data_IF_050385699375
#
_entry.id   IF_050385699375
#
_cell.length_a   1.000
_cell.length_b   1.000
_cell.length_c   1.000
_cell.angle_alpha   90.00
_cell.angle_beta   90.00
_cell.angle_gamma   90.00
#
_symmetry.space_group_name_H-M   'P 1'
#
loop_
_entity.id
_entity.type
_entity.pdbx_description
1 polymer ?
#
# COMPACT_ATOMS: atom_id res chain seq x y z
N UNK A 1 -3.24 10.62 11.65
CA UNK A 1 -3.02 10.10 10.44
C UNK A 1 -4.80 9.58 10.36
N UNK A 2 -5.53 9.83 9.16
CA UNK A 2 -6.59 8.99 8.56
C UNK A 2 -6.35 8.35 7.43
N UNK A 3 -7.15 6.91 7.34
CA UNK A 3 -7.19 6.31 6.13
C UNK A 3 -7.61 7.21 4.96
N UNK A 4 -7.18 7.10 3.62
CA UNK A 4 -7.81 7.86 2.29
C UNK A 4 -6.86 8.61 1.91
N UNK A 5 -5.56 8.68 2.54
CA UNK A 5 -4.56 9.35 2.14
C UNK A 5 -3.70 8.55 0.55
N UNK A 6 -4.21 7.55 0.39
CA UNK A 6 -3.17 7.28 -0.89
C UNK A 6 -3.28 7.93 -2.05
N UNK A 7 -4.70 8.05 -2.33
CA UNK A 7 -4.65 8.58 -4.06
C UNK A 7 -4.09 9.83 -4.12
N UNK A 8 -4.28 10.97 -2.93
CA UNK A 8 -3.80 12.11 -2.88
C UNK A 8 -2.13 12.21 -3.00
N UNK A 9 -1.54 11.36 -2.04
CA UNK A 9 -0.11 11.06 -2.07
C UNK A 9 0.16 10.50 -3.31
N UNK A 10 -0.17 9.87 -4.18
CA UNK A 10 -0.07 9.01 -5.68
C UNK A 10 -0.08 10.14 -6.46
N UNK A 11 -1.18 10.92 -6.75
CA UNK A 11 -1.22 12.13 -7.71
C UNK A 11 -0.13 13.37 -7.33
N UNK A 12 0.42 13.36 -6.20
CA UNK A 12 1.20 14.75 -5.62
C UNK A 12 2.68 13.79 -6.60
N UNK A 13 2.98 12.81 -6.26
CA UNK A 13 4.45 12.19 -6.90
C UNK A 13 4.42 12.03 -8.06
N UNK A 14 3.22 11.44 -9.02
CA UNK A 14 2.92 11.78 -9.99
C UNK A 14 3.33 12.65 -11.04
N UNK A 15 3.07 13.92 -10.09
CA UNK A 15 3.02 15.63 -11.13
C UNK A 15 4.76 15.70 -10.35
N UNK A 16 5.49 15.16 -9.84
CA UNK A 16 6.54 16.03 -9.29
C UNK A 16 7.50 14.47 -10.64
N UNK A 17 7.26 14.18 -10.85
CA UNK A 17 8.30 12.75 -11.65
C UNK A 17 7.38 11.59 -12.61
N UNK A 18 6.73 11.89 -13.59
CA UNK A 18 6.04 11.08 -14.78
C UNK A 18 6.84 9.65 -14.71
N UNK A 19 8.20 9.64 -14.58
CA UNK A 19 8.78 8.07 -14.88
C UNK A 19 8.83 7.37 -13.54
N UNK A 20 7.29 7.43 -12.78
CA UNK A 20 7.63 6.84 -11.19
C UNK A 20 6.48 5.69 -11.02
N UNK A 21 7.00 4.80 -10.10
CA UNK A 21 6.00 3.82 -9.97
C UNK A 21 4.39 4.39 -9.49
N UNK A 22 3.89 5.86 -8.41
CA UNK A 22 2.63 6.25 -8.65
C UNK A 22 2.34 6.56 -10.27
N UNK A 23 3.13 7.11 -10.92
CA UNK A 23 2.59 7.05 -12.41
C UNK A 23 2.40 5.69 -12.82
N UNK A 24 3.14 4.99 -12.92
CA UNK A 24 2.51 3.44 -13.33
C UNK A 24 1.33 3.45 -12.75
N UNK A 25 1.08 3.30 -11.42
CA UNK A 25 -0.18 3.01 -10.83
C UNK A 25 -1.49 3.75 -11.42
N UNK A 26 -1.32 5.18 -11.46
CA UNK A 26 -1.86 5.63 -12.10
C UNK A 26 -2.64 5.18 -13.57
N UNK A 27 -1.78 4.72 -14.10
CA UNK A 27 -1.90 5.03 -15.71
C UNK A 27 -2.42 3.10 -15.78
N UNK A 28 -2.40 2.55 -14.73
CA UNK A 28 -2.96 1.03 -14.62
C UNK A 28 -4.12 1.14 -15.42
N UNK A 29 -4.36 -0.03 -16.34
CA UNK A 29 -5.88 -0.55 -16.64
C UNK A 29 -5.78 -2.39 -16.26
N UNK A 30 -7.06 -2.23 -15.10
CA UNK A 30 -6.82 -3.66 -14.62
C UNK A 30 -8.31 -4.29 -14.02
N UNK A 31 -8.53 -5.05 -14.62
CA UNK A 31 -10.04 -5.67 -14.41
C UNK A 31 -11.35 -4.66 -14.97
N UNK A 32 -10.55 -4.29 -16.18
CA UNK A 32 -11.88 -3.26 -16.66
C UNK A 32 -11.86 -1.48 -15.51
N UNK A 33 -10.78 -1.24 -15.10
CA UNK A 33 -10.45 0.10 -14.22
C UNK A 33 -9.33 0.71 -13.93
N UNK A 34 -9.31 2.04 -13.97
CA UNK A 34 -8.61 2.92 -14.68
C UNK A 34 -8.26 3.65 -13.37
N UNK A 35 -8.70 4.03 -11.86
CA UNK A 35 -8.23 4.74 -10.90
C UNK A 35 -7.35 4.03 -9.52
N UNK A 36 -6.43 3.56 -9.77
CA UNK A 36 -5.32 2.82 -9.69
C UNK A 36 -4.74 3.85 -8.65
N UNK A 37 -4.09 3.66 -7.76
CA UNK A 37 -3.32 4.41 -6.84
C UNK A 37 -2.71 3.76 -5.73
N UNK A 38 -1.06 4.77 -5.40
CA UNK A 38 -0.52 3.55 -4.29
C UNK A 38 -1.13 3.43 -2.94
N UNK A 39 -1.54 2.58 -1.88
CA UNK A 39 -1.74 2.92 -0.56
C UNK A 39 -0.77 3.30 0.23
N UNK A 40 -1.45 4.41 1.14
CA UNK A 40 -1.02 5.29 1.74
C UNK A 40 -0.86 3.90 3.23
N UNK A 41 0.27 4.59 4.10
CA UNK A 41 0.68 3.39 5.17
C UNK A 41 -0.44 2.70 6.00
N UNK A 42 -1.91 3.86 6.11
CA UNK A 42 -3.01 2.79 6.80
C UNK A 42 -4.32 1.66 5.70
N UNK A 43 -4.12 2.30 4.87
CA UNK A 43 -4.68 1.41 3.30
C UNK A 43 -3.95 0.36 3.65
N UNK A 44 -2.21 0.70 3.49
CA UNK A 44 -1.55 -0.74 3.15
C UNK A 44 -1.67 -1.91 4.61
N UNK A 45 -2.04 -1.50 5.57
CA UNK A 45 -2.38 -2.13 6.45
C UNK A 45 -3.97 -2.72 6.71
N UNK A 46 -4.88 -2.18 6.03
CA UNK A 46 -6.25 -2.69 5.63
C UNK A 46 -5.56 -3.88 4.51
N UNK A 47 -4.92 -3.38 3.24
CA UNK A 47 -4.58 -4.17 2.19
C UNK A 47 -3.80 -5.60 2.77
N UNK A 48 -3.07 -5.40 3.87
CA UNK A 48 -2.17 -6.69 4.81
C UNK A 48 -3.07 -7.32 5.42
N UNK A 49 -4.12 -6.98 6.08
CA UNK A 49 -5.54 -7.45 6.80
C UNK A 49 -6.15 -8.67 5.72
N UNK A 50 -6.35 -8.14 4.72
CA UNK A 50 -7.26 -8.49 3.45
C UNK A 50 -6.22 -9.44 2.90
N UNK A 51 -5.05 -9.33 2.52
CA UNK A 51 -3.79 -10.10 1.80
C UNK A 51 -3.92 -11.76 3.18
N UNK A 52 -3.91 -11.53 4.49
CA UNK A 52 -3.86 -12.75 5.32
C UNK A 52 -5.16 -13.17 5.74
N UNK A 53 -6.47 -12.74 5.22
CA UNK A 53 -7.70 -13.06 5.60
C UNK A 53 -8.01 -12.99 7.34
N UNK A 54 -7.60 -11.95 7.33
CA UNK A 54 -7.99 -10.94 9.00
C UNK A 54 -9.37 -10.09 8.66
N UNK A 55 -10.44 -10.85 8.61
CA UNK A 55 -11.57 -9.92 8.15
C UNK A 55 -12.55 -9.49 9.27
N UNK A 56 -12.24 -9.73 10.16
CA UNK A 56 -13.04 -9.24 11.48
C UNK A 56 -12.18 -7.93 12.03
N UNK A 57 -10.61 -7.48 11.12
CA UNK A 57 -9.72 -6.81 11.56
C UNK A 57 -9.89 -5.73 10.78
N UNK A 58 -10.85 -6.07 9.99
CA UNK A 58 -10.84 -4.98 8.67
C UNK A 58 -11.71 -3.34 8.86
N UNK A 59 -11.25 -2.57 8.64
CA UNK A 59 -11.83 -0.96 9.13
C UNK A 59 -11.43 -1.20 10.84
N UNK A 60 -10.74 -1.62 11.45
CA UNK A 60 -10.43 -1.46 12.49
C UNK A 60 -9.20 -0.41 13.16
N UNK A 61 -8.77 -0.31 13.59
CA UNK A 61 -7.37 0.26 14.42
C UNK A 61 -5.93 -0.94 14.68
N UNK A 62 -6.67 -2.19 14.62
CA UNK A 62 -5.76 -2.93 14.37
C UNK A 62 -4.60 -3.01 13.56
N UNK A 63 -3.58 -3.48 14.00
CA UNK A 63 -2.26 -3.92 13.23
C UNK A 63 -2.43 -5.01 12.49
N UNK A 64 -2.34 -5.30 11.24
CA UNK A 64 -2.28 -6.69 10.70
C UNK A 64 -0.71 -7.31 11.17
N UNK A 65 -1.25 -8.45 11.30
CA UNK A 65 -0.13 -9.52 11.81
C UNK A 65 -0.41 -10.97 11.51
N UNK A 66 0.76 -11.73 11.98
CA UNK A 66 0.64 -12.88 11.70
C UNK A 66 -0.11 -14.03 11.47
N UNK A 67 -1.37 -13.50 11.93
CA UNK A 67 -2.49 -14.82 12.20
C UNK A 67 -3.22 -14.86 11.00
N UNK A 68 -3.73 -15.66 10.65
CA UNK A 68 -4.08 -16.28 9.68
C UNK A 68 -3.64 -17.08 8.49
N UNK A 69 -3.94 -16.86 6.96
CA UNK A 69 -3.38 -17.52 5.46
C UNK A 69 -3.05 -16.45 4.53
N UNK A 70 -1.99 -16.47 4.17
CA UNK A 70 -1.67 -15.15 2.88
C UNK A 70 -2.26 -16.04 2.11
N UNK A 71 -3.16 -14.89 1.14
CA UNK A 71 -4.24 -15.49 -0.01
C UNK A 71 -3.15 -15.83 -1.14
N UNK A 72 -3.19 -16.28 -1.98
CA UNK A 72 -3.03 -16.45 -3.37
C UNK A 72 -2.74 -15.28 -4.36
N UNK A 73 -1.72 -15.34 -4.96
CA UNK A 73 -1.59 -13.71 -5.46
C UNK A 73 -0.69 -12.68 -4.61
N UNK A 74 -0.67 -13.16 -3.56
CA UNK A 74 0.22 -12.36 -2.74
C UNK A 74 1.48 -13.06 -1.97
N UNK A 75 2.76 -12.09 -1.76
CA UNK A 75 3.82 -12.78 -1.52
C UNK A 75 4.33 -12.46 0.13
N UNK A 76 4.90 -13.36 0.80
CA UNK A 76 5.16 -12.76 2.16
C UNK A 76 6.40 -12.01 2.08
N UNK A 77 6.39 -11.00 0.88
CA UNK A 77 7.59 -9.90 1.46
C UNK A 77 6.81 -8.20 1.98
N UNK A 78 8.18 -7.34 1.71
CA UNK A 78 7.77 -6.55 1.83
C UNK A 78 6.76 -5.39 0.79
N UNK A 79 6.21 -4.36 1.62
CA UNK A 79 5.23 -3.66 -0.07
C UNK A 79 5.52 -2.20 0.77
N UNK A 80 5.50 -1.50 -0.34
CA UNK A 80 5.77 -0.21 -0.15
C UNK A 80 4.68 0.61 -0.15
N UNK A 81 3.95 1.42 1.04
CA UNK A 81 2.85 2.80 0.88
C UNK A 81 3.46 3.62 0.02
N UNK A 82 2.35 4.54 -0.14
CA UNK A 82 2.64 6.18 -0.82
C UNK A 82 3.25 6.80 0.28
N UNK A 83 2.92 6.82 1.61
CA UNK A 83 3.55 7.89 2.97
C UNK A 83 4.74 7.84 3.06
N UNK A 84 5.44 8.63 3.20
CA UNK A 84 6.60 9.56 3.55
C UNK A 84 6.83 9.87 5.42
N UNK A 85 8.17 9.46 5.22
CA UNK A 85 8.45 9.36 6.79
C UNK A 85 9.04 11.02 6.79
N UNK A 86 10.62 11.22 5.70
CA UNK A 86 11.37 11.92 5.68
C UNK A 86 11.75 11.90 4.01
N UNK A 87 12.34 12.99 3.92
CA UNK A 87 13.52 12.91 2.65
C UNK A 87 13.72 11.61 2.22
N UNK A 88 14.56 10.87 2.88
CA UNK A 88 15.12 9.90 3.01
C UNK A 88 14.48 8.36 3.71
N UNK A 89 13.30 8.58 4.05
CA UNK A 89 13.07 7.36 4.67
C UNK A 89 11.24 7.43 3.94
N UNK A 90 10.71 6.57 3.84
CA UNK A 90 9.47 6.05 3.34
C UNK A 90 8.67 5.09 4.37
N UNK A 91 7.42 4.37 4.49
CA UNK A 91 6.34 3.55 4.94
C UNK A 91 7.08 2.14 4.34
N UNK A 92 7.07 1.11 4.73
CA UNK A 92 6.73 0.15 4.22
C UNK A 92 6.15 -1.13 5.23
N UNK A 93 5.77 -2.27 4.46
CA UNK A 93 5.29 -3.11 5.36
C UNK A 93 5.27 -4.78 4.99
N UNK A 94 5.87 -5.76 5.67
CA UNK A 94 5.67 -6.95 5.40
C UNK A 94 4.07 -8.02 5.41
N UNK A 95 4.25 -8.58 4.69
CA UNK A 95 2.40 -9.17 4.66
C UNK A 95 2.94 -10.96 5.17
N UNK A 96 4.63 -11.08 5.88
CA UNK A 96 4.68 -12.33 6.60
C UNK A 96 4.13 -12.40 7.88
N UNK A 97 3.79 -10.97 8.14
CA UNK A 97 3.37 -11.00 9.84
C UNK A 97 3.04 -9.74 10.32
N UNK A 98 2.89 -8.65 9.09
CA UNK A 98 2.73 -7.08 9.31
C UNK A 98 3.40 -6.49 9.92
N UNK A 99 4.66 -6.87 10.06
CA UNK A 99 5.85 -5.76 10.36
C UNK A 99 6.07 -4.61 9.51
N UNK A 100 5.62 -3.23 10.26
CA UNK A 100 5.80 -1.96 9.49
C UNK A 100 7.30 -1.85 9.95
N UNK A 101 7.86 -1.21 8.57
CA UNK A 101 9.00 -0.75 8.75
C UNK A 101 9.74 1.00 8.15
N UNK A 102 10.74 1.29 8.05
CA UNK A 102 10.94 2.65 7.43
C UNK A 102 11.87 2.49 6.69
N UNK A 103 12.11 2.00 5.60
CA UNK A 103 13.21 1.32 4.65
C UNK A 103 14.07 2.70 3.75
N UNK A 104 14.80 2.81 3.55
CA UNK A 104 15.40 3.82 2.56
C UNK A 104 14.38 3.51 1.51
N UNK A 105 14.40 4.97 0.77
CA UNK A 105 13.97 5.46 -0.79
C UNK A 105 14.02 4.32 -1.85
N UNK A 106 15.08 4.05 -2.02
CA UNK A 106 16.28 3.55 -2.99
C UNK A 106 16.22 2.20 -2.64
N UNK A 107 15.41 1.28 -1.36
CA UNK A 107 15.72 -0.12 -1.57
C UNK A 107 14.13 -0.56 -2.30
N UNK A 108 14.50 -1.89 -2.70
CA UNK A 108 13.67 -2.80 -3.60
C UNK A 108 12.61 -3.08 -2.93
N UNK A 109 11.21 -2.72 -2.77
CA UNK A 109 9.98 -3.57 -2.41
C UNK A 109 8.72 -3.60 -3.57
N UNK A 110 7.89 -4.67 -2.95
CA UNK A 110 7.06 -4.65 -3.81
C UNK A 110 6.01 -3.39 -3.97
N UNK A 111 5.06 -3.52 -5.02
CA UNK A 111 4.10 -2.25 -5.18
C UNK A 111 3.10 -2.96 -5.33
N UNK A 112 2.05 -2.38 -4.59
CA UNK A 112 0.28 -3.09 -4.65
C UNK A 112 -0.55 -1.98 -5.45
N UNK A 113 -1.25 -1.68 -6.03
CA UNK A 113 -1.79 -0.70 -6.52
C UNK A 113 -3.49 -1.03 -5.63
N UNK A 114 -3.87 -0.21 -5.63
CA UNK A 114 -5.27 -0.01 -4.70
C UNK A 114 -6.07 0.77 -5.37
N UNK A 115 -7.62 0.74 -4.80
CA UNK A 115 -8.74 1.76 -5.00
C UNK A 115 -9.43 1.60 -4.35
N UNK A 116 -10.09 2.31 -4.16
CA UNK A 116 -10.99 3.36 -2.93
C UNK A 116 -12.81 3.42 -3.75
N UNK A 117 -13.18 2.85 -2.96
CA UNK A 117 -15.16 2.04 -3.00
C UNK A 117 -16.03 3.14 -1.98
N UNK A 118 -16.00 4.56 -2.50
CA UNK A 118 -17.06 4.91 -1.99
C UNK A 118 -16.55 6.93 -1.90
N UNK A 119 -17.48 7.48 -1.37
CA UNK A 119 -17.21 9.07 -1.19
C UNK A 119 -18.09 9.40 0.27
#
# INVERSE_FOLDING_TARGET
MNIGQGAENTAGFASICTASNATTALNLVEGGQSDWFLPSKLELNELCKFARNQWSALGTTSACDSSGTLRAGFTAGQYWSSSSQTNRYAYSQSFADGTVATPQKWDSYQYRPVRAFGS
#
